data_IF_463169037265
#
_entry.id   IF_463169037265
#
_cell.length_a   1.000
_cell.length_b   1.000
_cell.length_c   1.000
_cell.angle_alpha   90.00
_cell.angle_beta   90.00
_cell.angle_gamma   90.00
#
_symmetry.space_group_name_H-M   'P 1'
#
loop_
_entity.id
_entity.type
_entity.pdbx_description
1 polymer ?
#
# COMPACT_ATOMS: atom_id res chain seq x y z
N UNK A 1 -43.28 3.67 30.37
CA UNK A 1 -42.82 2.75 29.49
C UNK A 1 -41.73 3.43 28.73
N UNK A 2 -41.77 4.58 28.43
CA UNK A 2 -40.95 5.64 27.72
C UNK A 2 -39.38 5.32 27.83
N UNK A 3 -38.87 4.93 28.82
CA UNK A 3 -37.90 5.33 29.86
C UNK A 3 -36.75 3.96 29.71
N UNK A 4 -38.04 2.69 29.42
CA UNK A 4 -37.33 1.76 28.82
C UNK A 4 -36.67 1.69 27.53
N UNK A 5 -37.58 2.31 26.76
CA UNK A 5 -36.98 2.24 25.05
C UNK A 5 -35.93 3.44 24.92
N UNK A 6 -35.24 4.38 25.70
CA UNK A 6 -34.24 5.50 26.08
C UNK A 6 -33.19 4.49 26.54
N UNK A 7 -32.95 3.48 27.13
CA UNK A 7 -32.30 2.74 27.75
C UNK A 7 -31.92 1.80 26.72
N UNK A 8 -32.31 1.04 26.01
CA UNK A 8 -32.04 -0.45 24.91
C UNK A 8 -31.12 0.82 23.80
N UNK A 9 -32.14 1.65 23.65
CA UNK A 9 -31.14 2.90 22.54
C UNK A 9 -30.05 3.02 22.77
N UNK A 10 -29.72 3.50 23.99
CA UNK A 10 -28.37 4.03 24.60
C UNK A 10 -27.41 2.13 24.29
N UNK A 11 -27.63 1.41 24.96
CA UNK A 11 -27.37 -0.07 24.88
C UNK A 11 -26.64 -0.70 23.60
N UNK A 12 -28.10 -0.39 22.65
CA UNK A 12 -27.34 -0.77 21.05
C UNK A 12 -26.30 0.65 21.03
N UNK A 13 -26.22 1.60 20.90
CA UNK A 13 -24.99 2.67 20.80
C UNK A 13 -23.99 2.08 21.45
N UNK A 14 -24.23 1.36 22.65
CA UNK A 14 -22.72 0.99 22.85
C UNK A 14 -21.82 -0.17 22.36
N UNK A 15 -23.02 -0.96 21.93
CA UNK A 15 -22.93 -2.38 21.31
C UNK A 15 -22.40 -1.80 20.11
N UNK A 16 -22.48 -0.55 19.05
CA UNK A 16 -21.79 -0.70 17.72
C UNK A 16 -20.62 0.11 17.93
N UNK A 17 -19.73 -0.54 17.94
CA UNK A 17 -17.92 -0.09 18.16
C UNK A 17 -17.87 1.16 17.26
N UNK A 18 -17.80 2.11 17.01
CA UNK A 18 -17.66 3.25 16.30
C UNK A 18 -16.22 2.89 15.30
N UNK A 19 -16.29 2.02 14.27
CA UNK A 19 -15.42 2.03 13.46
C UNK A 19 -14.69 3.03 13.03
N UNK A 20 -13.72 3.70 13.83
CA UNK A 20 -12.82 5.07 13.27
C UNK A 20 -11.82 4.16 11.91
N UNK A 21 -12.05 4.74 10.76
CA UNK A 21 -11.45 4.16 9.42
C UNK A 21 -9.79 4.94 9.81
N UNK A 22 -9.23 4.44 10.29
CA UNK A 22 -7.65 5.13 10.43
C UNK A 22 -6.85 5.22 9.06
N UNK A 23 -7.73 6.89 8.46
CA UNK A 23 -7.09 7.26 7.18
C UNK A 23 -5.57 7.50 7.56
N UNK A 24 -4.88 7.54 6.31
CA UNK A 24 -3.41 7.97 6.54
C UNK A 24 -3.12 9.26 7.16
N UNK A 25 -2.04 9.11 8.50
CA UNK A 25 -1.45 10.25 8.68
C UNK A 25 -1.42 11.15 7.72
N UNK A 26 -1.73 12.43 7.43
CA UNK A 26 -1.68 13.63 6.79
C UNK A 26 -0.51 14.20 7.40
N UNK A 27 0.11 15.53 6.63
CA UNK A 27 1.00 16.81 7.20
C UNK A 27 0.09 17.60 7.61
N UNK A 28 0.95 19.00 7.98
CA UNK A 28 0.36 20.27 7.91
C UNK A 28 -0.70 20.27 6.03
N UNK A 29 -1.38 21.01 6.31
CA UNK A 29 -1.92 21.45 4.98
C UNK A 29 -2.84 20.08 4.55
N UNK A 30 -3.68 19.10 5.11
CA UNK A 30 -4.07 17.90 4.52
C UNK A 30 -3.10 16.87 3.21
N UNK A 31 -1.87 17.15 2.70
CA UNK A 31 -1.08 16.28 2.02
C UNK A 31 -0.25 15.49 2.64
N UNK A 32 -0.75 14.11 2.33
CA UNK A 32 0.95 13.16 2.35
C UNK A 32 1.83 13.57 3.15
N UNK A 33 2.27 12.73 4.53
CA UNK A 33 3.43 13.50 5.13
C UNK A 33 4.43 12.21 4.51
N UNK A 34 5.54 11.98 3.80
CA UNK A 34 6.41 11.14 3.85
C UNK A 34 7.20 11.08 5.36
N UNK A 35 6.81 9.83 5.87
CA UNK A 35 7.78 9.52 7.56
C UNK A 35 8.52 8.47 7.68
N UNK A 36 8.87 7.77 6.36
CA UNK A 36 9.76 6.94 5.33
C UNK A 36 10.16 6.92 4.08
N UNK A 37 11.27 6.18 3.56
CA UNK A 37 11.74 6.34 1.87
C UNK A 37 12.53 5.05 2.19
N UNK A 38 12.10 4.23 1.70
CA UNK A 38 12.22 2.27 1.55
C UNK A 38 13.27 2.39 -0.40
N UNK A 39 14.24 2.59 -0.36
CA UNK A 39 15.29 2.53 -1.82
C UNK A 39 15.71 0.76 -1.90
N UNK A 40 14.69 1.22 -3.25
CA UNK A 40 14.90 -0.56 -4.19
C UNK A 40 15.90 -0.19 -4.85
N UNK A 41 16.69 -0.95 -5.22
CA UNK A 41 18.16 -0.76 -6.47
C UNK A 41 18.34 -2.01 -6.53
N UNK A 42 18.92 -3.20 -7.50
CA UNK A 42 19.00 -4.22 -8.30
C UNK A 42 20.40 -4.70 -8.08
N UNK A 43 21.37 -3.21 -7.88
CA UNK A 43 22.45 -3.35 -7.73
C UNK A 43 23.12 -3.13 -6.42
N UNK A 44 22.19 -3.18 -5.53
CA UNK A 44 22.41 -3.68 -4.50
C UNK A 44 23.02 -2.54 -3.19
N UNK A 45 22.95 -1.04 -3.69
CA UNK A 45 23.01 0.42 -3.50
C UNK A 45 21.60 0.73 -2.08
N UNK A 46 20.78 0.41 -2.44
CA UNK A 46 19.36 0.25 -1.96
C UNK A 46 18.86 -0.22 -0.86
N UNK A 47 18.59 -0.49 0.35
CA UNK A 47 17.57 -1.27 1.51
C UNK A 47 16.93 -2.45 1.03
N UNK A 48 16.92 -2.70 -0.13
CA UNK A 48 16.06 -3.98 -0.71
C UNK A 48 16.94 -4.15 -2.28
N UNK A 49 16.88 -5.18 -2.76
CA UNK A 49 17.05 -5.28 -4.01
C UNK A 49 15.75 -6.00 -5.16
N UNK A 50 15.10 -5.99 -4.33
CA UNK A 50 13.21 -6.60 -4.92
C UNK A 50 12.42 -5.60 -4.76
N UNK A 51 11.29 -5.55 -5.50
CA UNK A 51 10.27 -4.98 -4.73
C UNK A 51 9.15 -5.15 -3.93
N UNK A 52 8.63 -6.64 -4.17
CA UNK A 52 8.60 -7.25 -3.19
C UNK A 52 8.90 -7.79 -1.78
N UNK A 53 10.09 -7.39 -1.66
CA UNK A 53 10.79 -7.72 -0.22
C UNK A 53 10.90 -6.11 0.07
N UNK A 54 10.54 -5.16 -0.48
CA UNK A 54 10.37 -3.82 -0.10
C UNK A 54 9.35 -3.36 0.40
N UNK A 55 8.16 -4.08 0.01
CA UNK A 55 6.78 -4.09 0.57
C UNK A 55 6.27 -4.87 1.21
N UNK A 56 7.33 -6.29 1.65
CA UNK A 56 6.85 -6.62 2.82
C UNK A 56 7.37 -6.47 4.35
N UNK A 57 8.71 -5.48 3.92
CA UNK A 57 9.34 -4.82 4.98
C UNK A 57 8.10 -3.53 6.05
N UNK A 58 7.48 -3.41 5.11
CA UNK A 58 6.22 -2.72 6.11
C UNK A 58 5.36 -2.84 6.43
N UNK A 59 5.53 -2.55 7.67
CA UNK A 59 4.40 -2.57 9.18
C UNK A 59 2.64 -3.41 8.23
N UNK A 60 2.37 -4.49 8.84
CA UNK A 60 0.78 -4.21 9.03
C UNK A 60 0.64 -3.61 9.30
N UNK A 61 -0.91 -2.63 9.11
CA UNK A 61 -2.03 -1.74 9.57
C UNK A 61 -1.22 -0.56 9.46
N UNK A 62 -0.42 -0.38 8.61
CA UNK A 62 0.36 0.50 8.26
C UNK A 62 -0.31 1.97 8.14
N UNK A 63 -0.76 3.00 9.04
CA UNK A 63 -1.50 4.23 8.59
C UNK A 63 -0.24 5.98 8.72
N UNK A 64 0.83 4.95 7.88
CA UNK A 64 2.21 6.35 7.94
C UNK A 64 2.23 6.45 6.08
N UNK A 65 2.30 7.72 5.90
CA UNK A 65 2.91 7.30 4.30
C UNK A 65 4.04 6.72 3.95
N UNK A 66 4.52 6.24 3.68
CA UNK A 66 6.08 5.17 3.41
C UNK A 66 6.34 4.97 1.61
N UNK A 67 7.42 5.83 1.40
CA UNK A 67 7.54 5.52 0.03
C UNK A 67 8.70 4.96 -0.43
N UNK A 68 8.10 3.97 -1.70
CA UNK A 68 9.15 2.85 -2.01
C UNK A 68 9.43 3.64 -3.34
N UNK A 69 10.63 4.19 -3.19
CA UNK A 69 11.56 4.63 -4.02
C UNK A 69 12.39 3.59 -4.59
N UNK A 70 12.11 3.52 -6.31
CA UNK A 70 12.47 2.34 -7.15
C UNK A 70 13.71 2.82 -8.10
N UNK A 71 14.69 2.58 -8.10
CA UNK A 71 15.63 2.45 -8.94
C UNK A 71 15.58 2.05 -10.40
N UNK A 72 16.10 2.61 -11.48
CA UNK A 72 15.53 2.52 -13.28
C UNK A 72 16.38 0.66 -13.00
N UNK A 73 15.83 0.22 -13.85
CA UNK A 73 15.53 -1.07 -13.56
C UNK A 73 14.74 -1.99 -14.05
N UNK A 74 14.81 -3.15 -13.90
CA UNK A 74 13.62 -4.30 -14.94
C UNK A 74 13.51 -5.25 -13.85
N UNK A 75 12.52 -5.23 -13.07
CA UNK A 75 12.24 -5.77 -11.68
C UNK A 75 11.38 -7.12 -12.48
N UNK A 76 12.05 -8.52 -12.85
CA UNK A 76 11.57 -9.68 -13.00
C UNK A 76 10.38 -10.54 -11.80
N UNK A 77 9.76 -9.92 -11.23
CA UNK A 77 8.82 -10.50 -10.39
C UNK A 77 7.15 -10.07 -10.08
N UNK A 78 6.80 -10.96 -9.52
CA UNK A 78 5.08 -10.47 -9.17
C UNK A 78 5.50 -9.77 -7.60
N UNK A 79 4.14 -8.61 -7.94
CA UNK A 79 4.46 -7.74 -6.48
C UNK A 79 3.20 -7.76 -6.36
N UNK A 80 2.67 -7.92 -5.02
CA UNK A 80 1.13 -8.06 -3.95
C UNK A 80 1.66 -6.86 -3.03
N UNK A 81 0.31 -5.68 -3.27
CA UNK A 81 0.26 -5.32 -2.05
C UNK A 81 -0.45 -5.65 -1.11
N UNK A 82 -0.46 -6.31 0.12
CA UNK A 82 -1.40 -6.60 0.96
C UNK A 82 -2.42 -6.02 1.34
N UNK A 83 -3.79 -6.40 1.78
CA UNK A 83 -4.87 -5.01 1.97
C UNK A 83 -4.77 -4.54 3.73
N UNK A 84 -3.91 -5.35 4.33
CA UNK A 84 -3.22 -4.87 5.65
C UNK A 84 -1.90 -3.73 5.43
N UNK A 85 -1.95 -3.11 4.61
CA UNK A 85 -0.61 -2.48 4.42
C UNK A 85 -1.15 -1.44 3.38
N UNK A 86 -2.07 -0.11 3.66
CA UNK A 86 -2.42 0.89 3.25
C UNK A 86 -1.01 2.08 3.20
N UNK A 87 -1.14 3.38 2.60
CA UNK A 87 -0.78 4.32 2.53
C UNK A 87 0.94 4.13 2.04
N UNK A 88 0.90 3.64 0.67
CA UNK A 88 2.03 3.63 0.32
C UNK A 88 2.36 4.32 -1.10
N UNK A 89 3.22 4.70 -1.31
CA UNK A 89 3.74 5.78 -2.18
C UNK A 89 4.83 4.49 -3.58
N UNK A 90 4.26 4.03 -4.35
CA UNK A 90 5.40 3.46 -5.27
C UNK A 90 5.97 3.85 -6.34
N UNK A 91 6.84 4.43 -5.96
CA UNK A 91 7.66 5.96 -6.91
C UNK A 91 9.05 5.13 -7.56
N UNK A 92 8.58 5.22 -9.13
CA UNK A 92 9.92 4.75 -10.20
C UNK A 92 10.46 6.18 -10.48
N UNK A 93 11.79 5.94 -10.84
CA UNK A 93 12.05 6.81 -11.15
C UNK A 93 11.72 7.89 -12.88
N UNK A 94 11.21 6.91 -13.52
CA UNK A 94 10.62 7.45 -14.82
C UNK A 94 9.76 5.76 -15.70
N UNK A 95 8.40 5.93 -15.43
CA UNK A 95 8.07 4.56 -16.66
C UNK A 95 8.54 3.81 -17.42
N UNK A 96 9.30 4.85 -18.37
CA UNK A 96 10.17 4.25 -19.59
C UNK A 96 11.52 3.87 -18.71
N UNK A 97 12.21 3.80 -17.90
CA UNK A 97 12.95 3.48 -16.84
C UNK A 97 12.89 2.44 -15.69
N UNK A 98 11.70 2.56 -15.07
CA UNK A 98 11.47 1.55 -14.01
C UNK A 98 10.24 0.47 -14.62
N UNK A 99 10.59 -0.50 -14.38
CA UNK A 99 9.13 -1.38 -15.32
C UNK A 99 9.62 -2.81 -14.17
N UNK A 100 8.49 -3.19 -13.74
CA UNK A 100 8.33 -4.57 -13.43
C UNK A 100 7.27 -5.21 -13.85
N UNK A 101 7.84 -6.81 -14.31
CA UNK A 101 7.41 -7.31 -15.28
C UNK A 101 7.56 -8.90 -14.73
N UNK A 102 6.06 -9.17 -15.11
CA UNK A 102 5.84 -11.09 -14.60
C UNK A 102 5.00 -11.78 -15.69
N UNK A 103 5.85 -12.63 -16.50
CA UNK A 103 5.08 -13.69 -17.64
C UNK A 103 4.31 -14.67 -16.95
N UNK A 104 3.58 -14.45 -15.91
CA UNK A 104 2.67 -15.51 -15.98
C UNK A 104 1.12 -15.68 -16.48
N UNK A 105 0.96 -16.70 -17.12
CA UNK A 105 0.08 -17.42 -17.88
C UNK A 105 -0.94 -18.28 -17.04
N UNK A 106 -0.97 -19.14 -16.25
CA UNK A 106 -1.87 -19.13 -15.33
C UNK A 106 -3.21 -19.21 -15.77
N UNK A 107 -4.61 -18.94 -14.23
CA UNK A 107 -5.69 -18.36 -14.54
C UNK A 107 -5.66 -17.25 -14.27
N UNK A 108 -6.63 -16.11 -15.11
CA UNK A 108 -6.68 -14.32 -15.22
C UNK A 108 -6.54 -13.95 -13.79
N UNK A 109 -7.50 -14.47 -12.73
CA UNK A 109 -7.46 -14.09 -11.55
C UNK A 109 -6.16 -14.03 -10.91
N UNK A 110 -5.07 -14.84 -11.11
CA UNK A 110 -3.92 -15.01 -10.25
C UNK A 110 -2.41 -14.82 -11.39
N UNK A 111 -3.05 -14.19 -12.78
CA UNK A 111 -1.84 -13.77 -13.62
C UNK A 111 -1.43 -12.32 -13.43
N UNK A 112 -2.10 -11.71 -12.76
CA UNK A 112 -1.51 -10.61 -12.52
C UNK A 112 -0.43 -9.99 -12.22
N UNK A 113 0.73 -9.05 -13.03
CA UNK A 113 1.91 -8.83 -12.58
C UNK A 113 1.83 -8.03 -11.13
N UNK A 114 1.41 -7.11 -10.92
CA UNK A 114 1.22 -5.88 -9.86
C UNK A 114 -0.58 -6.40 -9.55
N UNK A 115 -0.61 -6.75 -8.06
CA UNK A 115 -1.79 -6.87 -7.44
C UNK A 115 -1.87 -6.05 -6.36
N UNK A 116 -2.92 -4.78 -6.39
CA UNK A 116 -3.31 -3.86 -5.03
C UNK A 116 -4.23 -4.13 -4.08
N UNK A 117 -4.55 -4.81 -3.00
CA UNK A 117 -5.71 -4.70 -2.59
C UNK A 117 -6.17 -3.38 -1.17
N UNK A 118 -4.98 -3.14 -0.50
CA UNK A 118 -5.50 -1.94 0.52
C UNK A 118 -6.10 -0.28 -0.29
N UNK A 119 -6.55 0.31 0.20
CA UNK A 119 -7.09 1.42 0.18
C UNK A 119 -5.32 2.91 1.05
N UNK A 120 -5.18 3.64 -0.38
CA UNK A 120 -4.22 4.51 -0.76
C UNK A 120 -2.90 4.21 -1.14
N UNK A 121 -3.05 3.91 -1.84
CA UNK A 121 -1.84 3.36 -2.59
C UNK A 121 -1.36 4.38 -4.25
N UNK A 122 -0.42 4.83 -4.10
CA UNK A 122 0.11 5.95 -5.60
C UNK A 122 1.07 5.04 -6.06
N UNK A 123 0.85 5.00 -7.53
CA UNK A 123 1.58 4.56 -8.16
C UNK A 123 2.37 5.36 -8.89
N UNK A 124 3.62 6.03 -9.23
CA UNK A 124 3.92 6.62 -10.63
C UNK A 124 5.29 6.44 -11.15
N UNK A 125 6.08 7.22 -11.93
CA UNK A 125 6.92 6.96 -12.34
C UNK A 125 7.83 5.61 -13.09
N UNK A 126 6.40 4.81 -12.85
CA UNK A 126 6.70 2.93 -13.12
C UNK A 126 5.84 2.39 -14.30
N UNK A 127 6.50 1.43 -14.39
CA UNK A 127 5.48 0.83 -15.84
C UNK A 127 5.20 -0.70 -15.13
N UNK A 128 4.09 -1.09 -15.65
CA UNK A 128 3.90 -3.10 -15.11
C UNK A 128 3.64 -3.31 -16.48
N UNK A 129 4.28 -5.00 -16.49
CA UNK A 129 4.06 -5.06 -17.56
C UNK A 129 3.87 -7.06 -17.56
N UNK A 130 3.43 -7.63 -18.62
CA UNK A 130 3.29 -9.28 -18.60
C UNK A 130 4.73 -9.53 -19.18
#
# INVERSE_FOLDING_TARGET
MQCLFAFVFILLLLHSGVSEASDCESGAENQPKVVRTIWVDQSGKGDFSSVQKAIDSIPSNNNQWIRNHISPGTYREKVTIPIDKPCIFLEGTHSKLTTIEWNDHNVTSDSATFSSYPDNIVARGISFKV
#
